data_IF_097598263905
#
_entry.id   IF_097598263905
#
_cell.length_a   1.000
_cell.length_b   1.000
_cell.length_c   1.000
_cell.angle_alpha   90.00
_cell.angle_beta   90.00
_cell.angle_gamma   90.00
#
_symmetry.space_group_name_H-M   'P 1'
#
loop_
_entity.id
_entity.type
_entity.pdbx_description
1 polymer ?
#
# COMPACT_ATOMS: atom_id res chain seq x y z
N UNK A 1 3.22 6.34 22.06
CA UNK A 1 4.24 5.36 21.76
C UNK A 1 4.19 4.88 20.44
N UNK A 2 4.54 5.79 19.07
CA UNK A 2 5.10 5.38 17.32
C UNK A 2 5.06 4.00 17.85
N UNK A 3 4.31 3.45 16.93
CA UNK A 3 4.54 1.81 16.64
C UNK A 3 5.85 1.94 15.97
N UNK A 4 6.90 0.79 16.25
CA UNK A 4 8.02 0.46 15.36
C UNK A 4 8.00 0.65 13.37
N UNK A 5 6.78 0.02 13.56
CA UNK A 5 6.64 -0.02 11.70
C UNK A 5 6.66 1.57 11.47
N UNK A 6 5.12 2.09 12.46
CA UNK A 6 5.05 3.62 11.70
C UNK A 6 6.42 4.31 11.67
N UNK A 7 6.98 4.76 12.63
CA UNK A 7 8.81 5.22 12.76
C UNK A 7 9.72 4.57 11.68
N UNK A 8 9.57 3.17 11.46
CA UNK A 8 10.51 3.05 10.61
C UNK A 8 9.89 3.12 8.81
N UNK A 9 8.92 2.91 8.95
CA UNK A 9 8.21 3.89 7.10
C UNK A 9 8.24 4.85 7.18
N UNK A 10 8.22 6.04 8.27
CA UNK A 10 8.06 7.31 8.15
C UNK A 10 10.05 7.67 8.05
N UNK A 11 11.13 7.13 8.77
CA UNK A 11 12.21 7.28 8.62
C UNK A 11 12.42 6.95 6.51
N UNK A 12 12.16 5.75 6.55
CA UNK A 12 12.53 5.41 4.99
C UNK A 12 11.88 6.29 4.26
N UNK A 13 10.34 6.85 4.46
CA UNK A 13 10.15 8.07 3.11
C UNK A 13 10.01 9.32 3.00
N UNK A 14 11.47 9.41 4.73
CA UNK A 14 11.88 11.27 4.95
C UNK A 14 12.92 11.11 4.35
N UNK A 15 13.95 9.76 4.00
CA UNK A 15 15.58 9.51 3.60
C UNK A 15 15.42 9.79 2.23
N UNK A 16 16.54 10.48 1.41
CA UNK A 16 16.88 10.72 0.29
C UNK A 16 16.15 9.36 -0.79
N UNK A 17 15.59 9.60 -1.59
CA UNK A 17 15.09 8.65 -2.72
C UNK A 17 15.77 7.82 -3.15
N UNK A 18 15.55 6.28 -3.14
CA UNK A 18 17.06 5.89 -3.77
C UNK A 18 15.63 4.20 -3.98
N UNK A 19 16.11 3.44 -5.07
CA UNK A 19 15.09 2.39 -5.49
C UNK A 19 15.44 1.07 -4.18
N UNK A 20 16.45 1.08 -3.65
CA UNK A 20 16.69 0.22 -2.22
C UNK A 20 15.31 0.46 -1.44
N UNK A 21 15.39 1.69 -1.75
CA UNK A 21 14.02 2.03 -0.46
C UNK A 21 12.81 1.53 -0.82
N UNK A 22 12.19 1.61 -1.96
CA UNK A 22 11.31 1.15 -2.27
C UNK A 22 10.88 -0.79 -1.76
N UNK A 23 12.06 -1.56 -2.22
CA UNK A 23 12.19 -2.43 -1.51
C UNK A 23 12.06 -2.92 -0.58
N UNK A 24 13.09 -2.26 0.70
CA UNK A 24 12.66 -2.22 1.71
C UNK A 24 11.57 -1.63 2.48
N UNK A 25 10.92 -0.91 2.35
CA UNK A 25 9.57 -0.29 2.17
C UNK A 25 8.46 -1.59 2.25
N UNK A 26 8.26 -2.24 0.85
CA UNK A 26 7.64 -3.37 0.65
C UNK A 26 8.03 -4.61 1.22
N UNK A 27 9.21 -5.39 1.91
CA UNK A 27 9.47 -6.22 2.52
C UNK A 27 9.05 -5.63 4.28
N UNK A 28 9.24 -4.55 4.17
CA UNK A 28 8.77 -4.02 5.69
C UNK A 28 7.23 -4.26 6.33
N UNK A 29 6.40 -3.59 4.93
CA UNK A 29 5.16 -3.68 4.95
C UNK A 29 4.50 -5.24 4.57
N UNK A 30 5.69 -6.07 4.05
CA UNK A 30 4.41 -7.37 3.68
C UNK A 30 4.74 -8.24 4.66
N UNK A 31 5.88 -8.31 5.85
CA UNK A 31 5.97 -8.67 6.67
C UNK A 31 4.98 -8.36 8.34
N UNK A 32 4.73 -7.10 8.31
CA UNK A 32 3.65 -6.36 9.19
C UNK A 32 2.42 -7.06 8.69
N UNK A 33 2.08 -6.69 7.80
CA UNK A 33 0.68 -7.45 7.27
C UNK A 33 0.22 -8.60 7.12
N UNK A 34 1.07 -9.61 7.00
CA UNK A 34 1.19 -10.88 7.14
C UNK A 34 0.80 -12.03 8.54
N UNK A 35 0.44 -11.06 9.17
CA UNK A 35 0.18 -11.11 10.40
C UNK A 35 -0.72 -10.69 11.44
N UNK A 36 -0.77 -8.99 10.82
CA UNK A 36 -1.68 -7.99 11.30
C UNK A 36 -3.01 -8.21 11.02
N UNK A 37 -3.79 -7.69 12.23
CA UNK A 37 -5.47 -7.92 12.01
C UNK A 37 -5.65 -6.91 11.00
N UNK A 38 -6.80 -7.36 10.61
CA UNK A 38 -7.55 -5.84 9.60
C UNK A 38 -7.85 -4.68 9.87
N UNK A 39 -8.08 -4.17 11.46
CA UNK A 39 -8.67 -3.30 12.13
C UNK A 39 -7.07 -2.73 12.48
N UNK A 40 -6.01 -3.18 11.84
CA UNK A 40 -4.76 -2.55 12.89
C UNK A 40 -4.10 -1.46 11.46
N UNK A 41 -3.02 -0.69 12.01
CA UNK A 41 -1.71 -0.06 11.43
C UNK A 41 -1.62 -0.42 10.28
N UNK A 42 -0.60 -2.09 10.03
CA UNK A 42 0.12 -1.86 9.24
C UNK A 42 -0.67 -2.48 7.82
N UNK A 43 -2.16 -2.88 7.89
CA UNK A 43 -3.11 -3.14 6.48
C UNK A 43 -3.61 -1.81 6.46
N UNK A 44 -3.66 -0.70 6.99
CA UNK A 44 -3.98 0.90 6.98
C UNK A 44 -3.05 1.39 6.19
N UNK A 45 -1.60 1.08 6.39
CA UNK A 45 -0.49 1.54 6.03
C UNK A 45 -0.61 1.00 3.86
N UNK A 46 -0.73 -0.33 4.06
CA UNK A 46 -0.79 -0.52 2.77
C UNK A 46 -2.22 -0.22 1.62
N UNK A 47 -3.20 -0.25 2.38
CA UNK A 47 -4.32 0.26 1.40
C UNK A 47 -4.30 1.59 1.37
N UNK A 48 -3.83 2.90 2.17
CA UNK A 48 -2.75 4.14 1.43
C UNK A 48 -2.54 4.25 0.98
N UNK A 49 -1.32 3.19 1.18
CA UNK A 49 0.03 3.22 -0.36
C UNK A 49 -0.89 2.87 -1.75
N UNK A 50 -1.78 2.41 -1.71
CA UNK A 50 -2.17 1.70 -2.81
C UNK A 50 -3.41 2.48 -3.27
N UNK A 51 -3.48 3.22 -2.55
CA UNK A 51 -4.65 4.49 -3.21
C UNK A 51 -3.64 5.64 -3.57
N UNK A 52 -2.64 5.85 -3.19
CA UNK A 52 -1.90 6.69 -3.13
C UNK A 52 -1.31 6.37 -4.89
N UNK A 53 -0.92 5.21 -5.28
CA UNK A 53 0.22 5.03 -6.08
C UNK A 53 -1.32 4.79 -7.55
N UNK A 54 -2.27 3.76 -6.50
CA UNK A 54 -3.60 3.45 -7.97
C UNK A 54 -4.61 4.94 -8.52
N UNK A 55 -4.45 5.71 -7.89
CA UNK A 55 -4.97 7.33 -9.03
C UNK A 55 -3.98 7.23 -9.56
N UNK A 56 -2.50 7.64 -9.63
CA UNK A 56 -1.87 7.68 -10.66
C UNK A 56 -2.14 6.77 -11.58
N UNK A 57 -1.99 5.40 -11.41
CA UNK A 57 -2.49 4.10 -12.40
C UNK A 57 -3.87 4.28 -13.22
N UNK A 58 -4.66 4.26 -12.42
CA UNK A 58 -6.28 4.61 -12.92
C UNK A 58 -5.98 5.84 -14.11
N UNK A 59 -5.53 6.90 -13.71
CA UNK A 59 -5.24 8.36 -14.48
C UNK A 59 -4.87 7.61 -16.01
N UNK A 60 -3.28 6.66 -16.04
CA UNK A 60 -2.69 6.49 -17.20
C UNK A 60 -3.41 5.35 -17.95
N UNK A 61 -4.42 4.46 -17.27
CA UNK A 61 -4.96 3.45 -17.73
C UNK A 61 -6.53 2.86 -18.14
N UNK A 62 -7.24 4.23 -17.27
CA UNK A 62 -8.55 3.87 -17.19
C UNK A 62 -9.45 2.58 -16.83
N UNK A 63 -8.61 1.69 -16.28
CA UNK A 63 -9.43 0.40 -15.77
C UNK A 63 -10.43 0.38 -15.08
N UNK A 64 -11.85 -0.47 -15.63
CA UNK A 64 -12.69 -0.43 -14.26
C UNK A 64 -12.01 -1.19 -13.18
N UNK A 65 -11.28 -2.19 -13.21
CA UNK A 65 -11.02 -3.07 -12.20
C UNK A 65 -9.89 -2.26 -11.40
N UNK A 66 -8.77 -1.41 -11.61
CA UNK A 66 -7.93 -0.31 -11.05
C UNK A 66 -9.20 0.51 -10.00
N UNK A 67 -10.12 0.96 -11.00
CA UNK A 67 -11.38 2.42 -10.16
C UNK A 67 -11.86 1.05 -9.22
N UNK A 68 -12.10 -0.10 -9.28
CA UNK A 68 -13.22 -1.27 -8.27
C UNK A 68 -12.37 -1.04 -7.22
N UNK A 69 -11.24 -1.53 -7.23
CA UNK A 69 -10.06 -1.62 -6.27
C UNK A 69 -10.17 -0.85 -5.16
N UNK A 70 -9.83 0.85 -5.85
CA UNK A 70 -9.30 1.77 -5.35
C UNK A 70 -10.67 2.46 -4.62
N UNK A 71 -11.83 2.63 -5.00
CA UNK A 71 -12.95 2.48 -4.40
C UNK A 71 -13.16 1.66 -3.20
N UNK A 72 -12.72 0.67 -3.09
CA UNK A 72 -12.88 -0.36 -2.45
C UNK A 72 -11.71 -0.32 -0.74
N UNK A 73 -10.27 0.18 -1.30
CA UNK A 73 -9.40 0.86 -0.11
C UNK A 73 -9.35 2.15 0.29
N UNK A 74 -10.38 3.34 -0.30
CA UNK A 74 -10.73 4.19 0.10
C UNK A 74 -11.69 3.91 1.61
N UNK A 75 -12.85 2.95 0.88
CA UNK A 75 -13.73 2.63 1.86
C UNK A 75 -13.02 2.18 3.35
N UNK A 76 -12.38 0.86 3.06
CA UNK A 76 -11.63 0.40 3.99
C UNK A 76 -10.80 1.56 4.92
N UNK A 77 -10.15 2.37 4.28
CA UNK A 77 -9.33 3.51 4.79
C UNK A 77 -10.19 4.51 6.16
N UNK A 78 -11.52 4.46 5.29
CA UNK A 78 -11.98 5.53 6.67
C UNK A 78 -12.96 5.09 7.34
N UNK A 79 -12.91 3.48 7.10
CA UNK A 79 -13.76 2.73 7.68
C UNK A 79 -13.07 1.78 7.89
N UNK A 80 -12.43 1.42 9.03
CA UNK A 80 -11.29 0.42 9.02
C UNK A 80 -11.76 -0.54 9.77
N UNK A 81 -13.15 -1.88 9.49
CA UNK A 81 -13.76 -2.86 9.83
C UNK A 81 -12.92 -3.81 8.87
N UNK A 82 -13.34 -5.06 9.93
CA UNK A 82 -13.15 -6.35 9.03
C UNK A 82 -13.24 -6.78 7.47
N UNK A 83 -15.04 -6.42 7.82
CA UNK A 83 -15.81 -6.01 6.31
C UNK A 83 -15.20 -5.29 5.61
N UNK A 84 -15.16 -4.38 5.79
CA UNK A 84 -14.60 -3.15 4.55
C UNK A 84 -13.51 -3.88 3.94
N UNK A 85 -12.26 -4.53 4.96
CA UNK A 85 -10.59 -5.00 4.77
C UNK A 85 -11.38 -6.17 3.61
N UNK A 86 -12.17 -7.05 4.22
CA UNK A 86 -12.39 -8.31 2.80
C UNK A 86 -13.18 -7.69 1.84
N UNK A 87 -14.15 -6.84 1.89
CA UNK A 87 -14.27 -5.90 0.44
C UNK A 87 -12.92 -5.72 -0.55
N UNK A 88 -12.13 -4.87 0.13
CA UNK A 88 -11.38 -4.10 -0.29
C UNK A 88 -9.70 -5.65 -1.13
N UNK A 89 -9.83 -7.03 -0.03
CA UNK A 89 -9.21 -7.39 -0.39
C UNK A 89 -9.69 -8.22 -1.80
N UNK A 90 -11.16 -8.79 -1.61
CA UNK A 90 -11.71 -9.42 -3.16
C UNK A 90 -11.61 -8.23 -3.83
N UNK A 91 -11.68 -7.28 -3.98
CA UNK A 91 -11.34 -6.48 -5.35
C UNK A 91 -10.17 -6.31 -5.62
N UNK A 92 -9.05 -6.32 -4.95
CA UNK A 92 -7.97 -6.56 -4.98
C UNK A 92 -7.76 -8.11 -6.13
N UNK A 93 -8.05 -9.17 -5.79
CA UNK A 93 -8.11 -10.10 -5.78
C UNK A 93 -8.07 -10.39 -7.57
N UNK A 94 -9.45 -9.82 -7.45
CA UNK A 94 -10.07 -9.48 -8.89
C UNK A 94 -9.14 -8.28 -9.83
N UNK A 95 -8.42 -7.65 -9.69
CA UNK A 95 -8.00 -6.78 -10.15
C UNK A 95 -6.34 -6.84 -10.19
N UNK A 96 -5.68 -8.32 -9.99
CA UNK A 96 -4.40 -9.06 -10.04
C UNK A 96 -3.56 -8.04 -11.14
N UNK A 97 -2.41 -7.58 -11.07
CA UNK A 97 -1.70 -7.46 -10.27
C UNK A 97 -1.41 -5.90 -8.75
N UNK A 98 -2.74 -5.65 -9.15
CA UNK A 98 -3.34 -4.01 -8.27
C UNK A 98 -3.99 -4.55 -7.20
N UNK A 99 -3.09 -4.12 -6.45
CA UNK A 99 -4.02 -4.00 -4.79
C UNK A 99 -3.26 -5.18 -4.29
N UNK A 100 -3.76 -5.20 -2.70
CA UNK A 100 -3.14 -6.01 -2.03
C UNK A 100 -3.77 -7.75 -1.67
N UNK A 101 -4.82 -8.01 -2.67
CA UNK A 101 -5.12 -9.18 -2.89
C UNK A 101 -4.48 -10.29 -2.70
N UNK A 102 -5.36 -11.76 -3.26
CA UNK A 102 -4.68 -12.76 -3.55
C UNK A 102 -4.32 -12.82 -4.93
N UNK A 103 -3.07 -13.45 -4.74
CA UNK A 103 -1.72 -12.93 -6.05
C UNK A 103 -0.34 -13.44 -5.68
N UNK A 104 0.55 -13.46 -6.45
CA UNK A 104 1.54 -13.68 -6.15
C UNK A 104 2.30 -12.29 -6.54
N UNK A 105 3.02 -11.63 -5.27
CA UNK A 105 3.60 -10.53 -5.49
C UNK A 105 4.95 -10.49 -4.83
N UNK A 106 5.48 -11.91 -5.12
CA UNK A 106 6.94 -12.01 -4.68
C UNK A 106 8.54 -10.76 -5.55
N UNK A 107 8.62 -10.18 -4.66
CA UNK A 107 9.39 -8.99 -4.99
C UNK A 107 11.05 -9.78 -4.91
N UNK A 108 11.70 -9.99 -6.05
CA UNK A 108 13.12 -11.00 -5.42
C UNK A 108 14.35 -9.77 -5.28
N UNK A 109 13.75 -8.52 -5.60
CA UNK A 109 14.75 -8.03 -5.05
C UNK A 109 15.01 -7.45 -3.45
N UNK A 110 13.78 -7.89 -2.96
CA UNK A 110 13.73 -8.18 -1.49
C UNK A 110 14.04 -9.05 -0.79
N UNK A 111 15.33 -9.93 -1.50
CA UNK A 111 16.17 -10.81 -0.92
C UNK A 111 15.31 -12.43 -0.01
N UNK A 112 14.17 -12.16 -0.60
CA UNK A 112 13.63 -13.51 -0.11
C UNK A 112 12.80 -14.37 -1.44
N UNK A 113 12.72 -15.83 -0.57
CA UNK A 113 12.58 -17.04 -1.88
C UNK A 113 10.95 -16.99 -1.62
N UNK A 114 9.98 -17.19 -2.98
CA UNK A 114 8.21 -17.39 -2.83
C UNK A 114 7.62 -16.78 -1.91
N UNK A 115 6.26 -17.12 -1.77
CA UNK A 115 5.58 -16.40 -0.90
C UNK A 115 5.64 -16.11 0.73
N UNK A 116 7.07 -15.75 1.06
CA UNK A 116 7.29 -15.88 2.20
C UNK A 116 6.95 -14.30 2.95
N UNK A 117 6.14 -13.76 4.12
CA UNK A 117 6.85 -13.01 5.11
C UNK A 117 7.53 -12.37 4.85
N UNK A 118 7.75 -10.92 4.43
CA UNK A 118 8.91 -10.01 3.60
C UNK A 118 9.08 -9.90 2.32
N UNK A 119 8.50 -10.81 1.15
CA UNK A 119 8.83 -10.59 0.24
C UNK A 119 8.09 -9.97 -0.87
N UNK A 120 6.83 -9.80 -0.18
CA UNK A 120 5.80 -8.86 -0.72
C UNK A 120 4.35 -9.59 -1.10
N UNK A 121 4.76 -10.74 -1.01
CA UNK A 121 3.34 -11.61 -1.72
C UNK A 121 2.51 -11.34 0.02
N UNK A 122 2.97 -12.22 0.92
CA UNK A 122 2.31 -12.71 1.75
C UNK A 122 1.23 -11.80 2.46
N UNK A 123 1.51 -10.35 2.57
CA UNK A 123 0.59 -9.20 3.02
C UNK A 123 0.00 -8.19 1.35
N UNK A 124 0.48 -8.66 0.45
CA UNK A 124 0.39 -7.99 -0.71
C UNK A 124 1.27 -6.97 -0.93
N UNK A 125 1.87 -6.59 -0.18
CA UNK A 125 3.04 -4.81 -0.84
C UNK A 125 3.51 -4.99 -1.80
N UNK A 126 4.10 -6.75 -2.45
CA UNK A 126 4.30 -6.46 -3.41
C UNK A 126 4.21 -5.84 -4.94
N UNK A 127 2.05 -5.53 -4.69
CA UNK A 127 2.00 -4.87 -5.86
C UNK A 127 2.22 -3.62 -6.05
N UNK A 128 2.86 -3.08 -5.22
CA UNK A 128 3.61 -1.56 -5.17
C UNK A 128 5.15 -1.43 -6.52
N UNK A 129 5.18 -2.79 -6.21
CA UNK A 129 6.28 -3.02 -7.71
C UNK A 129 5.99 -3.30 -8.74
N UNK A 130 4.28 -3.89 -8.86
CA UNK A 130 4.36 -4.76 -9.93
C UNK A 130 3.60 -3.26 -10.74
N UNK A 131 3.18 -2.26 -10.32
CA UNK A 131 2.49 -1.37 -11.23
C UNK A 131 2.63 -0.29 -13.14
N UNK A 132 4.10 -1.29 -12.95
CA UNK A 132 4.95 -0.64 -13.83
C UNK A 132 5.15 0.47 -14.09
N UNK A 133 5.34 1.59 -12.91
CA UNK A 133 6.04 2.64 -12.54
C UNK A 133 7.39 2.44 -11.92
N UNK A 134 8.20 3.77 -12.57
CA UNK A 134 9.81 3.77 -11.75
C UNK A 134 9.43 3.77 -10.12
N UNK A 135 10.19 3.05 -9.26
CA UNK A 135 10.36 3.03 -8.11
C UNK A 135 10.33 4.29 -7.43
N UNK A 136 11.13 5.37 -8.24
CA UNK A 136 11.40 6.91 -7.50
C UNK A 136 10.22 7.29 -7.69
N UNK A 137 8.73 7.29 -8.84
CA UNK A 137 8.07 8.10 -8.78
C UNK A 137 6.85 7.33 -7.71
N UNK A 138 6.70 5.77 -7.75
CA UNK A 138 6.34 5.64 -6.45
C UNK A 138 6.40 5.89 -5.44
N UNK A 139 7.72 6.16 -4.94
CA UNK A 139 8.72 6.25 -3.85
C UNK A 139 7.82 7.84 -3.38
N UNK A 140 7.65 8.71 -4.60
CA UNK A 140 7.07 10.17 -4.31
C UNK A 140 5.71 10.10 -4.33
N UNK A 141 5.16 9.45 -4.64
CA UNK A 141 4.11 9.53 -4.57
C UNK A 141 3.32 8.94 -2.69
N UNK A 142 3.98 8.01 -2.52
CA UNK A 142 3.59 7.78 -1.12
C UNK A 142 4.52 8.41 -0.12
N UNK A 143 5.22 9.11 -0.60
CA UNK A 143 6.02 10.28 0.50
C UNK A 143 4.69 11.36 0.55
N UNK A 144 3.90 12.00 -0.61
CA UNK A 144 3.44 12.83 -0.36
C UNK A 144 1.95 12.22 0.25
N UNK A 145 1.51 11.22 -0.12
CA UNK A 145 0.08 10.91 0.58
C UNK A 145 0.30 10.21 1.86
N UNK A 146 1.37 9.59 2.20
CA UNK A 146 1.47 8.59 3.78
C UNK A 146 2.40 9.87 4.93
N UNK A 147 3.17 10.13 4.65
CA UNK A 147 4.34 11.30 5.85
C UNK A 147 3.24 12.15 6.12
N UNK A 148 2.49 12.74 5.70
CA UNK A 148 1.51 13.87 6.49
C UNK A 148 0.99 13.07 7.62
N UNK A 149 0.08 12.08 6.86
CA UNK A 149 -0.48 11.10 8.15
C UNK A 149 -0.32 10.12 9.03
N UNK A 150 1.20 9.93 8.47
CA UNK A 150 2.54 9.24 9.70
C UNK A 150 2.45 9.90 10.68
N UNK A 151 2.74 11.53 10.28
CA UNK A 151 3.41 12.35 11.45
C UNK A 151 2.15 13.25 11.84
N UNK A 152 0.61 12.52 11.81
CA UNK A 152 -0.18 13.30 12.12
C UNK A 152 -0.24 14.82 11.97
N UNK A 153 -0.17 15.36 10.84
CA UNK A 153 -0.11 16.48 10.20
C UNK A 153 -1.73 16.31 9.56
N UNK A 154 -1.71 15.70 8.72
CA UNK A 154 -3.01 15.75 7.87
C UNK A 154 -3.74 14.46 7.07
N UNK A 155 -4.68 13.74 6.64
CA UNK A 155 -5.35 12.46 6.43
C UNK A 155 -5.47 13.10 4.86
N UNK A 156 -4.51 13.37 3.69
CA UNK A 156 -4.94 12.92 2.31
C UNK A 156 -5.68 12.25 1.83
N UNK A 157 -5.25 11.28 2.09
CA UNK A 157 -6.93 10.57 1.46
C UNK A 157 -8.14 10.87 1.48
N UNK A 158 -8.20 10.75 3.14
CA UNK A 158 -9.63 10.94 4.11
C UNK A 158 -10.17 12.65 3.13
N UNK A 159 -9.13 13.67 3.04
CA UNK A 159 -9.08 14.69 2.81
C UNK A 159 -10.05 14.82 1.31
N UNK A 160 -9.07 14.07 0.60
CA UNK A 160 -9.99 14.16 -1.07
C UNK A 160 -11.02 13.78 -1.08
N UNK A 161 -11.33 12.58 -0.15
CA UNK A 161 -12.94 11.95 -0.30
C UNK A 161 -13.49 12.66 0.28
N UNK A 162 -13.79 13.64 0.90
CA UNK A 162 -14.52 14.62 1.71
C UNK A 162 -15.31 15.80 1.10
N UNK A 163 -14.42 16.22 -0.23
CA UNK A 163 -14.50 16.89 -1.04
C UNK A 163 -14.53 16.85 -2.53
N UNK A 164 -14.90 15.45 -2.41
CA UNK A 164 -15.26 14.73 -4.14
C UNK A 164 -16.87 14.50 -3.94
#
# INVERSE_FOLDING_TARGET
MTSSLQQEITDLLSAAPARASLFKLVSRLDLACSSAPPDKQPPQILARAIVAVGQTLYEKLGYATIANTLRAAEWYVLEPTAENFANYQRAATNSYPFGSGDGCYAVAETGYTDCQPGSGCSGGAGSLCLMGMDELAVLALLRKELLPWLQGESDPVAARLLNS
#
